data_IF_101209448790
#
_entry.id   IF_101209448790
#
_cell.length_a   1.000
_cell.length_b   1.000
_cell.length_c   1.000
_cell.angle_alpha   90.00
_cell.angle_beta   90.00
_cell.angle_gamma   90.00
#
_symmetry.space_group_name_H-M   'P 1'
#
loop_
_entity.id
_entity.type
_entity.pdbx_description
1 polymer ?
#
# COMPACT_ATOMS: atom_id res chain seq x y z
N UNK A 1 21.20 55.90 19.68
CA UNK A 1 20.21 55.85 18.34
C UNK A 1 20.37 54.95 17.48
N UNK A 2 21.78 54.03 17.41
CA UNK A 2 21.84 52.55 16.61
C UNK A 2 21.20 51.44 16.69
N UNK A 3 20.64 51.12 17.78
CA UNK A 3 19.82 49.73 18.42
C UNK A 3 18.51 49.94 17.78
N UNK A 4 17.91 51.11 17.46
CA UNK A 4 16.47 51.53 16.92
C UNK A 4 16.62 51.16 15.20
N UNK A 5 17.70 51.94 14.54
CA UNK A 5 18.09 51.82 13.18
C UNK A 5 18.26 50.40 13.12
N UNK A 6 18.60 49.65 13.73
CA UNK A 6 18.71 48.16 13.38
C UNK A 6 17.58 47.37 13.73
N UNK A 7 16.63 47.80 15.03
CA UNK A 7 15.37 46.82 15.12
C UNK A 7 14.27 47.44 14.03
N UNK A 8 14.55 48.79 13.32
CA UNK A 8 13.69 48.97 12.32
C UNK A 8 14.03 47.73 10.85
N UNK A 9 15.49 48.32 10.71
CA UNK A 9 15.57 47.20 9.08
C UNK A 9 15.30 45.96 9.43
N UNK A 10 15.96 45.25 10.83
CA UNK A 10 15.05 44.06 10.75
C UNK A 10 13.76 43.63 10.38
N UNK A 11 12.75 44.23 10.84
CA UNK A 11 11.68 44.50 11.14
C UNK A 11 11.10 44.47 9.20
N UNK A 12 11.90 45.51 8.59
CA UNK A 12 11.69 46.03 7.36
C UNK A 12 12.11 44.48 6.72
N UNK A 13 12.76 43.98 6.82
CA UNK A 13 13.44 42.89 5.89
C UNK A 13 12.78 41.17 6.26
N UNK A 14 12.16 41.32 7.47
CA UNK A 14 11.34 40.30 7.92
C UNK A 14 10.01 41.17 6.76
N UNK A 15 9.21 41.52 6.47
CA UNK A 15 7.92 41.90 5.99
C UNK A 15 8.61 42.25 4.38
N UNK A 16 8.97 42.51 4.09
CA UNK A 16 9.87 41.99 2.84
C UNK A 16 10.12 40.42 2.42
N UNK A 17 10.23 39.34 3.38
CA UNK A 17 10.32 38.05 3.10
C UNK A 17 9.09 37.66 2.83
N UNK A 18 7.52 38.06 3.45
CA UNK A 18 6.58 37.99 4.06
C UNK A 18 6.07 38.26 2.45
N UNK A 19 6.02 39.10 2.02
CA UNK A 19 5.48 39.44 0.29
C UNK A 19 5.80 38.94 -0.83
N UNK A 20 6.97 37.79 -0.53
CA UNK A 20 7.49 36.83 -1.76
C UNK A 20 6.94 35.77 -1.82
N UNK A 21 5.98 35.17 -0.41
CA UNK A 21 4.80 34.31 -0.20
C UNK A 21 3.84 34.33 -1.19
N UNK A 22 3.58 33.32 -2.13
CA UNK A 22 1.89 33.59 -3.24
C UNK A 22 1.71 31.71 -2.96
N UNK A 23 0.70 32.09 -3.34
CA UNK A 23 0.10 30.61 -3.37
C UNK A 23 -0.84 30.71 -4.31
N UNK A 24 -0.03 30.70 -5.61
CA UNK A 24 -0.70 30.96 -7.14
C UNK A 24 -1.51 29.78 -7.56
N UNK A 25 -0.92 28.53 -7.75
CA UNK A 25 -1.50 27.57 -8.02
C UNK A 25 -1.12 26.23 -7.16
N UNK A 26 -0.55 26.34 -6.16
CA UNK A 26 -0.66 25.25 -4.74
C UNK A 26 -1.45 24.47 -4.54
N UNK A 27 -2.51 25.46 -4.41
CA UNK A 27 -3.92 24.56 -4.15
C UNK A 27 -4.85 25.09 -5.28
N UNK A 28 -4.89 24.19 -6.32
CA UNK A 28 -5.42 24.03 -7.61
C UNK A 28 -6.96 23.44 -7.13
N UNK A 29 -7.91 24.52 -8.24
CA UNK A 29 -9.62 23.59 -8.36
C UNK A 29 -9.60 22.47 -8.78
N UNK A 30 -8.77 21.32 -8.69
CA UNK A 30 -8.89 20.25 -8.92
C UNK A 30 -8.77 18.86 -7.47
N UNK A 31 -9.56 17.81 -7.96
CA UNK A 31 -9.33 16.73 -7.12
C UNK A 31 -8.25 16.39 -7.17
N UNK A 32 -7.25 16.17 -6.20
CA UNK A 32 -6.20 15.10 -6.31
C UNK A 32 -6.85 14.10 -5.70
N UNK A 33 -6.04 12.75 -5.86
CA UNK A 33 -5.80 11.57 -5.36
C UNK A 33 -6.16 11.69 -3.95
N UNK A 34 -6.83 11.07 -3.18
CA UNK A 34 -7.10 11.04 -1.43
C UNK A 34 -7.13 12.57 -1.14
N UNK A 35 -7.31 13.65 -1.40
CA UNK A 35 -7.80 14.81 -1.40
C UNK A 35 -9.26 15.04 -0.52
N UNK A 36 -9.15 15.73 0.34
CA UNK A 36 -10.75 15.71 1.04
C UNK A 36 -11.96 16.61 -0.15
N UNK A 37 -13.08 16.76 0.01
CA UNK A 37 -14.15 17.00 -0.47
C UNK A 37 -15.37 17.15 0.59
N UNK A 38 -15.65 18.52 0.43
CA UNK A 38 -16.98 18.68 1.28
C UNK A 38 -18.22 18.90 0.04
N UNK A 39 -18.65 17.77 -0.74
CA UNK A 39 -19.10 17.96 -2.05
C UNK A 39 -19.60 16.50 -1.33
N UNK A 40 -19.16 15.47 -0.82
CA UNK A 40 -19.57 14.07 -0.65
C UNK A 40 -19.74 14.11 1.39
N UNK A 41 -20.97 13.58 1.29
CA UNK A 41 -21.08 13.35 2.84
C UNK A 41 -19.70 12.72 3.79
N UNK A 42 -18.75 11.93 3.30
CA UNK A 42 -17.83 11.29 3.70
C UNK A 42 -16.30 11.79 3.69
N UNK A 43 -16.93 12.99 3.31
CA UNK A 43 -15.43 13.62 2.20
C UNK A 43 -14.30 13.49 1.55
N UNK A 44 -14.60 12.77 0.78
CA UNK A 44 -13.75 11.71 0.07
C UNK A 44 -13.62 11.80 -1.13
N UNK A 45 -12.65 12.67 -1.67
CA UNK A 45 -12.32 13.10 -3.15
C UNK A 45 -11.88 11.21 -3.61
N UNK A 46 -12.00 10.52 -3.50
CA UNK A 46 -11.82 9.18 -3.93
C UNK A 46 -12.79 8.29 -3.77
N UNK A 47 -13.51 7.91 -4.98
CA UNK A 47 -14.85 7.61 -5.43
C UNK A 47 -14.60 5.89 -5.36
N UNK A 48 -15.47 5.12 -4.79
CA UNK A 48 -15.21 3.78 -5.25
C UNK A 48 -16.10 3.42 -6.60
N UNK A 49 -15.36 2.57 -7.52
CA UNK A 49 -16.34 2.18 -8.70
C UNK A 49 -17.62 1.43 -8.40
N UNK A 50 -18.96 1.59 -9.13
CA UNK A 50 -19.81 0.72 -8.56
C UNK A 50 -19.66 -0.89 -8.79
N UNK A 51 -20.07 -1.72 -8.25
CA UNK A 51 -20.00 -3.23 -8.30
C UNK A 51 -20.18 -3.85 -9.36
N UNK A 52 -19.36 -4.46 -9.63
CA UNK A 52 -19.68 -5.34 -11.09
C UNK A 52 -18.67 -4.70 -12.84
N UNK A 53 -18.84 -3.36 -12.01
CA UNK A 53 -17.76 -2.96 -13.24
C UNK A 53 -16.40 -3.52 -13.55
N UNK A 54 -16.31 -3.21 -14.97
CA UNK A 54 -14.67 -4.48 -15.55
C UNK A 54 -14.15 -2.97 -16.13
N UNK A 55 -12.73 -2.44 -15.71
CA UNK A 55 -12.01 -1.26 -15.80
C UNK A 55 -11.68 -2.54 -17.65
N UNK A 56 -11.17 -1.13 -18.34
CA UNK A 56 -10.34 -1.70 -19.57
C UNK A 56 -9.18 -1.87 -19.68
N UNK A 57 -8.68 -3.28 -19.60
CA UNK A 57 -7.49 -4.03 -19.79
C UNK A 57 -7.15 -4.41 -18.16
N UNK A 58 -8.00 -4.77 -17.60
CA UNK A 58 -8.74 -5.25 -16.27
C UNK A 58 -9.65 -6.35 -16.12
N UNK A 59 -9.68 -6.78 -17.97
CA UNK A 59 -10.67 -8.25 -17.86
C UNK A 59 -9.25 -9.45 -17.83
N UNK A 60 -9.84 -10.22 -16.33
CA UNK A 60 -8.98 -11.01 -15.70
C UNK A 60 -9.71 -12.51 -16.27
N UNK A 61 -9.00 -12.74 -17.59
CA UNK A 61 -9.66 -13.82 -18.27
C UNK A 61 -8.99 -15.22 -17.51
N UNK A 62 -7.82 -15.20 -17.47
CA UNK A 62 -6.88 -16.18 -17.09
C UNK A 62 -7.69 -16.30 -14.80
N UNK A 63 -8.73 -16.91 -14.91
CA UNK A 63 -9.31 -17.12 -13.42
C UNK A 63 -8.41 -18.01 -12.37
N UNK A 64 -6.93 -18.86 -12.80
CA UNK A 64 -6.14 -19.43 -12.05
C UNK A 64 -5.30 -18.43 -11.79
N UNK A 65 -4.64 -17.64 -12.63
CA UNK A 65 -3.30 -17.00 -12.44
C UNK A 65 -4.25 -15.24 -11.53
N UNK A 66 -5.60 -15.00 -11.45
CA UNK A 66 -5.66 -13.49 -11.23
C UNK A 66 -6.61 -14.56 -9.63
N UNK A 67 -6.64 -15.19 -9.17
CA UNK A 67 -7.52 -16.11 -7.80
C UNK A 67 -7.10 -17.27 -7.35
N UNK A 68 -6.20 -17.89 -7.89
CA UNK A 68 -5.66 -18.86 -7.48
C UNK A 68 -6.20 -20.30 -7.88
N UNK A 69 -7.52 -19.94 -8.52
CA UNK A 69 -8.75 -20.83 -8.41
C UNK A 69 -9.13 -21.69 -9.90
N UNK A 70 -9.48 -23.29 -9.56
CA UNK A 70 -9.76 -23.90 -10.94
C UNK A 70 -11.12 -24.40 -10.34
N UNK A 71 -12.21 -23.46 -10.85
CA UNK A 71 -13.40 -23.62 -10.90
C UNK A 71 -13.77 -22.83 -9.13
N UNK A 72 -14.44 -24.00 -8.46
CA UNK A 72 -14.63 -23.55 -6.79
C UNK A 72 -13.39 -23.97 -6.21
N UNK A 73 -12.31 -24.50 -6.36
CA UNK A 73 -11.28 -25.36 -5.74
C UNK A 73 -9.78 -24.59 -6.34
N UNK A 74 -8.92 -24.74 -5.21
CA UNK A 74 -7.74 -24.15 -5.17
C UNK A 74 -6.69 -24.71 -5.92
N UNK A 75 -6.44 -24.36 -7.58
CA UNK A 75 -5.06 -24.99 -8.08
C UNK A 75 -3.70 -24.84 -7.59
N UNK A 76 -3.37 -26.13 -7.99
CA UNK A 76 -1.82 -26.47 -6.93
C UNK A 76 -0.68 -26.74 -8.08
N UNK A 77 -0.53 -25.62 -9.04
CA UNK A 77 0.71 -25.52 -10.29
C UNK A 77 0.62 -24.38 -9.81
N UNK A 78 2.33 -23.97 -10.45
CA UNK A 78 2.90 -22.61 -10.31
C UNK A 78 2.14 -22.29 -11.88
N UNK A 79 1.51 -20.81 -12.23
CA UNK A 79 1.11 -20.57 -13.45
C UNK A 79 2.30 -20.11 -14.35
N UNK A 80 2.29 -19.92 -15.73
CA UNK A 80 3.13 -20.57 -16.50
C UNK A 80 3.55 -18.89 -16.39
N UNK A 81 3.08 -17.75 -16.46
CA UNK A 81 3.31 -16.49 -16.49
C UNK A 81 4.16 -16.04 -15.38
N UNK A 82 4.11 -16.47 -14.47
CA UNK A 82 5.05 -16.33 -13.21
C UNK A 82 6.69 -17.36 -13.29
N UNK A 83 7.80 -16.94 -13.70
CA UNK A 83 8.93 -17.37 -13.85
C UNK A 83 9.77 -17.90 -12.31
N UNK A 84 9.66 -18.58 -11.84
CA UNK A 84 10.58 -19.40 -10.64
C UNK A 84 12.05 -19.08 -10.63
N UNK A 85 12.33 -17.65 -10.91
CA UNK A 85 13.73 -17.74 -11.21
C UNK A 85 13.54 -16.84 -9.71
N UNK A 86 15.80 -16.79 -9.63
CA UNK A 86 16.39 -15.66 -8.68
C UNK A 86 15.31 -14.18 -8.41
N UNK A 87 15.46 -13.91 -9.53
CA UNK A 87 14.71 -12.57 -9.86
C UNK A 87 13.17 -12.61 -9.06
N UNK A 88 12.47 -13.45 -9.04
CA UNK A 88 10.79 -13.23 -8.86
C UNK A 88 11.05 -13.75 -7.15
N UNK A 89 12.16 -14.60 -6.97
CA UNK A 89 12.27 -15.22 -5.57
C UNK A 89 12.45 -14.40 -4.64
N UNK A 90 13.76 -13.24 -4.89
CA UNK A 90 14.35 -12.08 -4.18
C UNK A 90 12.89 -10.80 -4.40
N UNK A 91 11.95 -11.06 -4.94
CA UNK A 91 11.04 -10.04 -5.45
C UNK A 91 10.12 -10.56 -4.22
N UNK A 92 9.71 -11.79 -4.22
CA UNK A 92 8.68 -12.45 -3.47
C UNK A 92 9.09 -12.50 -2.05
N UNK A 93 10.59 -12.28 -1.33
CA UNK A 93 11.18 -12.16 -0.23
C UNK A 93 11.02 -10.83 0.69
N UNK A 94 11.65 -9.99 -0.99
CA UNK A 94 11.11 -8.85 -0.14
C UNK A 94 9.32 -8.16 -0.03
N UNK A 95 8.31 -8.67 -0.72
CA UNK A 95 6.77 -8.39 -0.47
C UNK A 95 6.48 -9.28 0.69
N UNK A 96 6.86 -10.73 1.02
CA UNK A 96 6.57 -11.31 2.42
C UNK A 96 7.40 -10.73 2.96
N UNK A 97 8.56 -9.98 3.49
CA UNK A 97 8.73 -9.00 4.25
C UNK A 97 8.26 -7.55 4.59
N UNK A 98 7.74 -6.81 3.71
CA UNK A 98 7.18 -5.80 3.75
C UNK A 98 5.66 -6.07 4.56
N UNK A 99 4.86 -7.30 3.85
CA UNK A 99 3.42 -7.32 4.25
C UNK A 99 3.08 -8.49 5.06
N UNK A 100 3.70 -9.76 4.78
CA UNK A 100 3.60 -10.79 5.49
C UNK A 100 4.35 -11.33 6.83
N UNK A 101 5.72 -11.20 7.29
CA UNK A 101 6.51 -10.83 8.37
C UNK A 101 6.13 -10.59 9.54
N UNK A 102 4.97 -9.24 9.64
CA UNK A 102 4.79 -8.56 10.44
C UNK A 102 3.80 -9.38 11.39
N UNK A 103 3.26 -10.42 10.79
CA UNK A 103 2.51 -11.22 11.80
C UNK A 103 3.31 -12.88 11.70
N UNK A 104 3.62 -13.04 10.66
CA UNK A 104 4.40 -14.11 10.17
C UNK A 104 5.74 -14.63 10.31
N UNK A 105 6.53 -13.86 11.17
CA UNK A 105 7.92 -13.68 11.37
C UNK A 105 8.52 -13.69 9.64
N UNK A 106 9.85 -13.26 9.62
CA UNK A 106 10.16 -13.78 8.58
C UNK A 106 11.04 -15.47 8.18
N UNK A 107 10.86 -16.24 8.75
CA UNK A 107 10.69 -17.73 8.72
C UNK A 107 9.30 -18.54 8.62
N UNK A 108 8.33 -17.93 8.85
CA UNK A 108 7.03 -18.16 8.83
C UNK A 108 6.79 -19.16 9.89
N UNK A 109 7.33 -18.97 11.04
CA UNK A 109 6.86 -19.49 12.46
C UNK A 109 5.89 -18.70 12.48
N UNK A 110 5.08 -17.57 12.40
CA UNK A 110 3.99 -17.54 13.15
C UNK A 110 4.39 -16.32 14.36
N UNK A 111 5.57 -16.30 14.44
CA UNK A 111 6.33 -15.83 16.10
C UNK A 111 6.49 -13.98 15.68
N UNK A 112 5.55 -13.41 14.59
CA UNK A 112 6.07 -12.29 14.47
C UNK A 112 6.05 -10.61 14.98
N UNK A 113 6.60 -9.73 15.06
CA UNK A 113 6.74 -9.01 16.06
C UNK A 113 5.11 -8.24 16.09
N UNK A 114 3.85 -7.99 15.71
CA UNK A 114 2.23 -8.25 15.84
C UNK A 114 1.59 -8.89 16.84
N UNK A 115 2.72 -10.66 16.90
CA UNK A 115 1.90 -11.18 17.29
C UNK A 115 2.10 -11.46 18.72
N UNK A 116 3.49 -11.11 19.11
CA UNK A 116 3.82 -10.65 20.32
C UNK A 116 3.71 -9.89 21.06
N UNK A 117 2.49 -8.49 20.97
CA UNK A 117 1.90 -7.59 21.14
C UNK A 117 0.51 -7.89 21.44
N UNK A 118 0.01 -9.62 21.87
CA UNK A 118 -1.09 -9.96 22.43
C UNK A 118 -2.41 -9.91 21.02
N UNK A 119 -2.21 -10.46 19.70
CA UNK A 119 -2.38 -10.75 18.45
C UNK A 119 -2.58 -12.07 18.60
N UNK A 120 -3.76 -12.87 17.72
CA UNK A 120 -4.02 -14.36 17.49
C UNK A 120 -1.97 -14.85 16.80
N UNK A 121 -1.86 -15.66 18.00
CA UNK A 121 -0.82 -16.29 16.81
C UNK A 121 -1.25 -17.29 15.20
N UNK A 122 -1.06 -16.62 14.53
CA UNK A 122 -1.17 -17.39 13.17
C UNK A 122 -0.63 -18.95 13.12
N UNK A 123 -0.71 -19.85 12.56
CA UNK A 123 -0.13 -20.91 12.12
C UNK A 123 1.01 -20.93 11.37
N UNK A 124 2.06 -21.86 11.88
CA UNK A 124 3.80 -21.76 11.27
C UNK A 124 3.29 -22.42 9.88
N UNK A 125 4.16 -21.85 8.81
CA UNK A 125 4.07 -22.49 7.72
C UNK A 125 4.97 -23.83 7.49
N UNK A 126 5.40 -24.31 8.77
CA UNK A 126 6.24 -25.42 8.70
C UNK A 126 5.21 -26.75 8.47
N UNK A 127 4.30 -26.27 9.13
CA UNK A 127 3.15 -27.28 9.55
C UNK A 127 2.82 -28.51 8.62
N UNK A 128 2.57 -29.95 8.39
CA UNK A 128 2.39 -30.65 7.20
C UNK A 128 1.31 -30.33 6.75
N UNK A 129 0.30 -30.07 7.21
CA UNK A 129 -1.39 -29.42 6.46
C UNK A 129 -0.93 -27.88 5.77
N UNK A 130 -0.02 -27.70 5.71
CA UNK A 130 -0.03 -26.21 4.98
C UNK A 130 1.32 -26.62 3.90
N UNK A 131 2.14 -27.19 4.43
CA UNK A 131 3.45 -28.09 2.85
C UNK A 131 2.79 -28.06 2.53
N UNK A 132 1.70 -29.36 2.45
CA UNK A 132 0.66 -29.97 1.63
C UNK A 132 -0.49 -29.42 0.51
N UNK A 133 -0.85 -28.00 1.33
CA UNK A 133 -1.97 -27.44 1.02
C UNK A 133 -1.47 -26.54 -0.34
N UNK A 134 -2.75 -26.67 -1.47
CA UNK A 134 -2.28 -26.40 -3.11
C UNK A 134 -2.01 -24.65 -3.03
N UNK A 135 -1.23 -24.20 -4.13
CA UNK A 135 -0.65 -23.08 -4.43
C UNK A 135 -1.84 -22.15 -4.13
N UNK A 136 -2.66 -22.89 -4.96
CA UNK A 136 -3.81 -21.55 -4.77
C UNK A 136 -4.49 -21.03 -3.47
N UNK A 137 -4.19 -22.04 -2.36
CA UNK A 137 -4.26 -21.73 -0.60
C UNK A 137 -4.15 -20.84 -0.36
N UNK A 138 -2.90 -19.95 -0.73
CA UNK A 138 -1.63 -19.38 -0.32
C UNK A 138 -1.75 -17.51 -1.17
N UNK A 139 -2.55 -18.02 -2.56
CA UNK A 139 -2.74 -17.00 -3.57
C UNK A 139 -3.77 -15.73 -3.00
#
# INVERSE_FOLDING_TARGET
>A
MTRLRKRHVAGFLGILALVGCRQDMHDQPRLKALAESDFYADLRSARNPVDGTVARGQLHEDAYFHTGKVGANPGNYMPSEVPVNEETLARGRERFNIYCAPCHSRVGDGNGMIVQRGYRHPPTYHQDRLRQAPLGYFY
#
